data_IF_818721978171
#
_entry.id   IF_818721978171
#
_cell.length_a   1.000
_cell.length_b   1.000
_cell.length_c   1.000
_cell.angle_alpha   90.00
_cell.angle_beta   90.00
_cell.angle_gamma   90.00
#
_symmetry.space_group_name_H-M   'P 1'
#
loop_
_entity.id
_entity.type
_entity.pdbx_description
1 polymer ?
#
# COMPACT_ATOMS: atom_id res chain seq x y z
N UNK A 1 -18.59 18.93 -4.10
CA UNK A 1 -18.36 18.40 -2.62
C UNK A 1 -17.51 19.77 -2.33
N UNK A 2 -18.94 20.59 -1.82
CA UNK A 2 -18.41 21.95 -1.37
C UNK A 2 -18.86 21.93 0.15
N UNK A 3 -18.78 20.93 0.72
CA UNK A 3 -18.78 21.59 2.14
C UNK A 3 -18.00 21.34 3.38
N UNK A 4 -16.94 21.23 3.34
CA UNK A 4 -15.76 21.09 4.02
C UNK A 4 -14.72 22.34 5.06
N UNK A 5 -14.88 23.59 3.83
CA UNK A 5 -14.05 24.30 3.71
C UNK A 5 -12.62 23.95 3.90
N UNK A 6 -12.30 22.78 3.59
CA UNK A 6 -10.76 22.86 3.72
C UNK A 6 -9.73 23.19 2.46
N UNK A 7 -8.95 23.54 3.08
CA UNK A 7 -8.14 23.74 2.08
C UNK A 7 -7.50 22.93 1.23
N UNK A 8 -6.69 23.23 -0.18
CA UNK A 8 -6.27 21.83 -1.17
C UNK A 8 -5.40 21.41 -0.56
N UNK A 9 -4.60 21.80 0.29
CA UNK A 9 -3.43 21.34 1.09
C UNK A 9 -3.90 20.00 2.44
N UNK A 10 -5.11 20.82 3.19
CA UNK A 10 -5.64 19.76 4.01
C UNK A 10 -6.08 18.41 3.16
N UNK A 11 -6.92 18.31 2.29
CA UNK A 11 -7.34 17.54 1.29
C UNK A 11 -5.65 16.76 1.16
N UNK A 12 -4.92 17.07 0.49
CA UNK A 12 -3.82 16.08 0.23
C UNK A 12 -2.95 15.62 1.15
N UNK A 13 -3.15 16.21 2.40
CA UNK A 13 -2.60 15.70 3.88
C UNK A 13 -3.62 14.52 3.86
N UNK A 14 -5.15 14.73 4.53
CA UNK A 14 -5.76 14.00 4.60
C UNK A 14 -5.75 12.47 3.72
N UNK A 15 -5.56 12.68 2.53
CA UNK A 15 -6.17 11.54 1.30
C UNK A 15 -4.65 11.01 1.35
N UNK A 16 -3.15 11.26 1.52
CA UNK A 16 -2.05 10.47 1.81
C UNK A 16 -1.86 10.02 3.50
N UNK A 17 -2.17 10.28 4.29
CA UNK A 17 -2.76 9.61 5.66
C UNK A 17 -3.20 8.91 5.74
N UNK A 18 -4.54 8.61 5.06
CA UNK A 18 -5.37 7.66 5.14
C UNK A 18 -4.91 6.59 4.24
N UNK A 19 -4.38 6.99 3.08
CA UNK A 19 -3.46 5.90 2.23
C UNK A 19 -2.23 5.29 2.78
N UNK A 20 -1.70 6.05 3.22
CA UNK A 20 -0.55 5.49 4.06
C UNK A 20 -0.93 4.61 5.17
N UNK A 21 -2.07 5.08 6.10
CA UNK A 21 -2.55 4.06 7.27
C UNK A 21 -3.15 2.58 6.33
N UNK A 22 -3.83 2.91 5.08
CA UNK A 22 -4.26 1.57 4.67
C UNK A 22 -3.06 0.57 3.93
N UNK A 23 -2.30 1.43 3.31
CA UNK A 23 -0.90 1.17 3.22
C UNK A 23 0.00 -0.07 3.94
N UNK A 24 0.22 0.69 5.03
CA UNK A 24 0.30 0.03 6.49
C UNK A 24 0.23 -1.07 6.92
N UNK A 25 -1.04 -0.98 7.01
CA UNK A 25 -1.85 -1.71 7.63
C UNK A 25 -1.68 -3.41 6.68
N UNK A 26 -2.48 -3.15 5.01
CA UNK A 26 -2.09 -4.26 4.52
C UNK A 26 -0.65 -4.38 4.07
N UNK A 27 0.30 -3.89 4.39
CA UNK A 27 1.55 -4.39 4.35
C UNK A 27 2.41 -5.14 5.64
N UNK A 28 1.80 -4.86 6.92
CA UNK A 28 1.57 -5.52 7.95
C UNK A 28 0.92 -7.18 8.06
N UNK A 29 -0.32 -6.99 7.36
CA UNK A 29 -0.69 -8.20 6.79
C UNK A 29 -0.37 -9.02 6.06
N UNK A 30 0.42 -8.60 5.12
CA UNK A 30 1.28 -9.25 4.21
C UNK A 30 1.97 -9.72 4.83
N UNK A 31 2.99 -9.32 6.31
CA UNK A 31 4.03 -10.07 6.39
C UNK A 31 3.73 -11.48 6.95
N UNK A 32 2.65 -11.34 8.04
CA UNK A 32 2.50 -13.17 8.27
C UNK A 32 1.72 -13.82 6.86
N UNK A 33 0.92 -13.08 6.29
CA UNK A 33 -0.07 -14.37 5.52
C UNK A 33 1.55 -14.70 4.18
N UNK A 34 2.17 -13.64 3.66
CA UNK A 34 3.18 -14.32 2.80
C UNK A 34 4.05 -15.24 3.77
N UNK A 35 5.03 -15.07 5.03
CA UNK A 35 5.57 -15.50 5.51
C UNK A 35 4.82 -17.52 5.43
N UNK A 36 2.97 -17.66 6.13
CA UNK A 36 2.37 -18.48 5.67
C UNK A 36 2.51 -19.74 4.58
N UNK A 37 2.79 -18.41 3.75
CA UNK A 37 2.94 -19.27 2.03
C UNK A 37 3.84 -19.50 1.84
N UNK A 38 4.90 -19.19 1.98
CA UNK A 38 6.44 -19.36 2.39
C UNK A 38 6.83 -20.76 2.80
N UNK A 39 6.46 -21.29 3.71
CA UNK A 39 5.98 -22.18 5.13
C UNK A 39 5.18 -23.68 4.39
N UNK A 40 4.15 -23.43 3.66
CA UNK A 40 3.09 -23.97 3.02
C UNK A 40 4.53 -24.50 1.46
N UNK A 41 4.96 -23.58 0.44
CA UNK A 41 5.67 -23.87 -0.53
C UNK A 41 7.12 -24.62 -0.29
N UNK A 42 7.72 -24.41 1.23
CA UNK A 42 8.78 -25.19 1.32
C UNK A 42 8.61 -26.84 2.16
N UNK A 43 7.41 -26.69 3.30
CA UNK A 43 7.33 -27.87 3.91
C UNK A 43 6.32 -28.87 2.95
N UNK A 44 5.41 -28.27 2.15
CA UNK A 44 4.12 -29.10 1.83
C UNK A 44 4.45 -29.84 0.29
N UNK A 45 4.74 -28.23 -0.08
CA UNK A 45 5.02 -28.34 -1.97
C UNK A 45 6.20 -28.70 -2.45
N UNK A 46 7.49 -28.50 -1.50
CA UNK A 46 8.65 -28.95 -1.89
C UNK A 46 8.70 -29.90 -2.04
N UNK A 47 8.92 -30.33 -0.86
CA UNK A 47 8.93 -31.97 0.06
C UNK A 47 8.05 -33.08 -1.03
N UNK A 48 7.00 -32.34 -1.22
CA UNK A 48 5.99 -33.25 -2.40
C UNK A 48 6.54 -33.58 -3.83
N UNK A 49 7.28 -32.33 -4.47
CA UNK A 49 7.51 -32.10 -5.49
C UNK A 49 8.74 -32.86 -6.20
N UNK A 50 9.53 -32.96 -4.98
CA UNK A 50 11.50 -32.71 -5.16
C UNK A 50 11.42 -33.63 -4.54
N UNK A 51 11.04 -34.00 -3.18
CA UNK A 51 11.26 -35.33 -2.57
C UNK A 51 12.56 -34.92 -1.34
N UNK A 52 13.07 -33.92 -1.36
CA UNK A 52 14.16 -33.04 -0.60
C UNK A 52 13.65 -31.88 -0.30
N UNK A 53 13.87 -31.62 0.91
CA UNK A 53 13.54 -30.01 1.43
C UNK A 53 14.70 -28.83 1.46
N UNK A 54 14.23 -27.49 1.09
CA UNK A 54 14.99 -26.68 1.23
C UNK A 54 15.04 -25.91 3.15
N UNK A 55 16.48 -25.73 3.37
CA UNK A 55 16.27 -25.14 4.37
C UNK A 55 16.10 -23.64 4.49
N UNK A 56 15.24 -23.61 5.16
CA UNK A 56 14.39 -22.00 5.10
C UNK A 56 15.04 -21.19 5.97
N UNK A 57 16.04 -19.93 5.40
CA UNK A 57 16.69 -18.85 5.67
C UNK A 57 15.57 -17.67 6.19
N UNK A 58 15.05 -17.26 6.77
CA UNK A 58 14.36 -16.05 7.03
C UNK A 58 15.27 -14.57 7.57
N UNK A 59 15.29 -14.36 6.71
CA UNK A 59 16.20 -12.76 6.66
C UNK A 59 15.14 -11.80 6.46
N UNK A 60 15.66 -10.30 7.60
CA UNK A 60 14.64 -9.48 8.07
C UNK A 60 14.69 -8.72 6.60
N UNK A 61 15.66 -8.88 5.75
CA UNK A 61 15.71 -8.00 4.78
C UNK A 61 14.33 -8.07 3.35
N UNK A 62 14.01 -9.14 3.21
CA UNK A 62 12.42 -8.96 2.78
C UNK A 62 11.25 -8.43 3.09
N UNK A 63 11.22 -8.62 4.22
CA UNK A 63 9.93 -8.20 5.35
C UNK A 63 10.21 -6.58 4.96
N UNK A 64 11.16 -5.52 5.45
CA UNK A 64 11.29 -4.57 5.40
C UNK A 64 10.83 -4.22 3.94
N UNK A 65 11.59 -4.49 2.82
CA UNK A 65 11.68 -4.33 1.24
C UNK A 65 9.87 -4.40 1.15
N UNK A 66 9.09 -5.83 1.32
CA UNK A 66 8.00 -5.36 1.16
C UNK A 66 7.08 -4.89 1.77
N UNK A 67 7.40 -4.67 3.03
CA UNK A 67 6.54 -3.50 3.84
C UNK A 67 6.56 -1.73 3.62
N UNK A 68 8.09 -1.72 2.88
CA UNK A 68 8.46 -0.53 2.48
C UNK A 68 7.51 -0.71 1.04
N UNK A 69 7.94 -1.51 -0.35
CA UNK A 69 6.57 -1.56 -1.11
C UNK A 69 5.00 -0.91 -1.03
N UNK A 70 4.87 -2.06 -0.23
CA UNK A 70 3.53 -1.54 0.25
C UNK A 70 3.26 0.03 0.53
N UNK A 71 3.74 0.16 1.45
CA UNK A 71 3.35 1.90 1.89
C UNK A 71 3.94 2.58 0.77
N UNK A 72 4.87 2.59 -0.09
CA UNK A 72 5.15 3.25 -1.20
C UNK A 72 3.63 3.36 -2.16
N UNK A 73 3.49 1.98 -2.60
CA UNK A 73 2.79 1.88 -3.62
C UNK A 73 1.43 2.23 -2.96
N UNK A 74 0.98 2.24 -1.94
CA UNK A 74 -0.22 3.14 -1.33
C UNK A 74 -0.61 4.31 -1.46
N UNK A 75 0.93 4.36 -0.99
CA UNK A 75 1.09 6.54 -1.19
C UNK A 75 1.26 6.83 -2.35
N UNK A 76 1.63 6.18 -3.50
CA UNK A 76 1.43 6.19 -5.23
C UNK A 76 -0.08 6.10 -5.63
N UNK A 77 -0.62 5.14 -5.18
CA UNK A 77 -1.96 5.47 -5.59
C UNK A 77 -2.84 6.70 -4.81
N UNK A 78 -2.35 6.96 -3.46
CA UNK A 78 -3.29 8.41 -3.22
C UNK A 78 -3.28 9.60 -3.95
N UNK A 79 -1.55 9.36 -5.12
CA UNK A 79 -1.22 10.74 -5.37
C UNK A 79 -2.41 10.86 -7.02
N UNK A 80 -2.54 10.15 -7.25
CA UNK A 80 -3.58 10.22 -8.87
C UNK A 80 -5.00 10.77 -8.25
N UNK A 81 -5.50 10.27 -7.11
CA UNK A 81 -7.33 10.95 -6.77
C UNK A 81 -7.00 12.46 -6.69
N UNK A 82 -5.69 12.94 -5.93
CA UNK A 82 -5.35 13.78 -5.12
C UNK A 82 -5.26 14.65 -6.30
N UNK A 83 -4.60 14.84 -7.07
CA UNK A 83 -4.57 15.78 -8.34
C UNK A 83 -5.36 15.45 -9.14
N UNK A 84 -6.37 14.61 -9.36
CA UNK A 84 -7.22 14.82 -10.12
C UNK A 84 -8.51 15.77 -8.77
N UNK A 85 -8.72 15.95 -7.67
CA UNK A 85 -9.95 16.65 -6.83
C UNK A 85 -9.01 17.95 -7.02
N UNK A 86 -7.74 18.25 -7.08
CA UNK A 86 -7.03 19.21 -7.26
C UNK A 86 -7.49 20.30 -8.07
N UNK A 87 -7.64 19.96 -9.58
CA UNK A 87 -7.90 20.04 -10.94
C UNK A 87 -9.43 20.40 -11.09
N UNK A 88 -9.99 19.51 -10.56
CA UNK A 88 -11.64 20.08 -10.19
C UNK A 88 -11.94 20.99 -9.56
N UNK A 89 -11.70 21.41 -8.30
CA UNK A 89 -12.10 22.45 -7.50
C UNK A 89 -10.90 24.00 -8.38
N UNK A 90 -9.60 23.93 -8.71
CA UNK A 90 -9.65 24.59 -9.36
C UNK A 90 -10.87 25.37 -10.96
N UNK A 91 -11.34 24.16 -11.85
CA UNK A 91 -12.43 24.33 -12.59
C UNK A 91 -13.31 25.13 -11.92
N UNK A 92 -13.79 24.46 -11.40
CA UNK A 92 -15.26 24.91 -10.47
C UNK A 92 -14.92 26.07 -9.79
N UNK A 93 -14.29 26.09 -9.64
CA UNK A 93 -13.60 28.09 -8.93
C UNK A 93 -13.74 28.83 -10.28
N UNK A 94 -13.13 28.77 -11.23
CA UNK A 94 -12.82 29.79 -12.17
C UNK A 94 -13.93 29.58 -13.29
N UNK A 95 -15.18 28.69 -13.27
CA UNK A 95 -16.61 28.86 -13.73
C UNK A 95 -17.51 29.52 -12.68
N UNK A 96 -16.84 30.08 -11.68
CA UNK A 96 -17.91 30.56 -10.73
C UNK A 96 -18.17 32.04 -11.00
N UNK A 97 -16.99 32.73 -11.85
CA UNK A 97 -17.21 34.29 -12.39
C UNK A 97 -17.96 33.96 -13.80
#
# INVERSE_FOLDING_TARGET
MRAVGLTVRQLWRLVLFESGLLGASAGLLALPTGFGLALILIYIINRRAFGWTLQLHVEAAPFIEAFAVAVLAALAAGILPTWRISKQVTAEAMRGE
#
